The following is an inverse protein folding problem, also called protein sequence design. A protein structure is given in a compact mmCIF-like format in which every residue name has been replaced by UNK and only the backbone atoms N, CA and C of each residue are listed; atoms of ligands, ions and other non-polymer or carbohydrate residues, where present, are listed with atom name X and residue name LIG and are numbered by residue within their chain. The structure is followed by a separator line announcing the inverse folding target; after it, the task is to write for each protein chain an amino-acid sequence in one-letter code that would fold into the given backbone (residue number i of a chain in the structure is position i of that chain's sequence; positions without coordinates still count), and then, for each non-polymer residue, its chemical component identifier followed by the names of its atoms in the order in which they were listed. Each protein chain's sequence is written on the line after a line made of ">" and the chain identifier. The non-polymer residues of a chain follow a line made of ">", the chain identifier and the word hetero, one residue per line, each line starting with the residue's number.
data_IF_761320725251
#
_entry.id   IF_761320725251
#
_cell.length_a   1.000
_cell.length_b   1.000
_cell.length_c   1.000
_cell.angle_alpha   90.00
_cell.angle_beta   90.00
_cell.angle_gamma   90.00
#
_symmetry.space_group_name_H-M   'P 1'
#
loop_
_entity.id
_entity.type
_entity.pdbx_description
1 polymer ?
#
# COMPACT_ATOMS: atom_id res chain seq x y z
N UNK A 1 70.39 -20.30 -35.08
CA UNK A 1 70.24 -19.78 -33.60
C UNK A 1 68.16 -19.55 -33.53
N UNK A 2 67.61 -20.44 -33.76
CA UNK A 2 66.02 -20.54 -34.20
C UNK A 2 65.35 -20.03 -32.87
N UNK A 3 65.13 -18.91 -31.87
CA UNK A 3 64.36 -19.12 -30.70
C UNK A 3 63.00 -19.33 -31.16
N UNK A 4 61.96 -20.50 -30.52
CA UNK A 4 61.21 -21.21 -30.57
C UNK A 4 60.24 -20.44 -29.51
N UNK A 5 59.00 -19.78 -29.86
CA UNK A 5 58.72 -18.79 -28.91
C UNK A 5 57.14 -19.59 -28.64
N UNK A 6 57.47 -20.37 -27.38
CA UNK A 6 55.91 -21.01 -27.30
C UNK A 6 54.71 -19.74 -26.37
N UNK A 7 53.73 -19.68 -27.15
CA UNK A 7 52.27 -18.91 -27.02
C UNK A 7 51.42 -20.30 -25.95
N UNK A 8 51.72 -19.44 -24.33
CA UNK A 8 51.05 -21.05 -23.70
C UNK A 8 49.11 -19.94 -23.93
N UNK A 9 48.52 -20.49 -24.81
CA UNK A 9 46.83 -20.16 -24.41
C UNK A 9 46.24 -20.21 -23.20
N UNK A 10 46.34 -19.62 -22.56
CA UNK A 10 45.35 -20.12 -20.72
C UNK A 10 43.64 -20.09 -21.63
N UNK A 11 43.45 -21.39 -21.73
CA UNK A 11 41.54 -21.06 -22.23
C UNK A 11 41.17 -21.06 -20.53
N UNK A 12 40.70 -19.37 -20.75
CA UNK A 12 39.71 -19.07 -19.66
C UNK A 12 38.40 -20.07 -19.94
N UNK A 13 37.54 -21.05 -19.26
CA UNK A 13 36.75 -21.67 -19.44
C UNK A 13 36.09 -20.85 -18.46
N UNK A 14 35.01 -20.08 -19.05
CA UNK A 14 33.74 -19.15 -18.61
C UNK A 14 32.94 -20.32 -18.86
N UNK A 15 32.93 -21.34 -17.41
CA UNK A 15 31.63 -22.01 -16.65
C UNK A 15 30.51 -21.10 -16.30
N UNK A 16 29.51 -21.15 -17.52
CA UNK A 16 28.32 -20.63 -16.73
C UNK A 16 27.52 -21.38 -16.20
N UNK A 17 27.34 -21.13 -14.58
CA UNK A 17 27.22 -21.22 -14.08
C UNK A 17 25.75 -21.36 -13.90
N UNK A 18 24.69 -22.80 -14.11
CA UNK A 18 23.81 -22.88 -14.08
C UNK A 18 23.20 -23.10 -12.64
N UNK A 19 22.16 -21.89 -12.41
CA UNK A 19 21.47 -21.82 -11.27
C UNK A 19 20.86 -22.77 -10.65
N UNK A 20 21.50 -23.57 -9.73
CA UNK A 20 21.35 -24.54 -9.00
C UNK A 20 19.45 -24.50 -8.52
N UNK A 21 18.75 -25.77 -8.81
CA UNK A 21 17.47 -25.80 -8.62
C UNK A 21 17.90 -26.77 -7.05
N UNK A 22 16.68 -25.83 -6.18
CA UNK A 22 16.63 -27.08 -4.63
C UNK A 22 14.75 -27.35 -4.77
N UNK A 23 14.56 -28.32 -4.61
CA UNK A 23 13.09 -28.75 -4.35
C UNK A 23 13.10 -29.15 -3.25
N UNK A 24 12.02 -28.65 -2.10
CA UNK A 24 12.19 -28.94 -0.39
C UNK A 24 11.76 -30.46 -0.28
N UNK A 25 11.51 -30.96 -1.58
CA UNK A 25 10.90 -32.50 -1.54
C UNK A 25 12.12 -33.34 -1.09
N UNK A 26 13.34 -32.82 -1.77
CA UNK A 26 14.59 -33.19 -1.61
C UNK A 26 15.31 -33.51 -0.27
N UNK A 27 14.58 -32.21 0.34
CA UNK A 27 15.15 -31.99 1.77
C UNK A 27 13.97 -32.09 3.18
N UNK A 28 13.10 -33.86 2.88
CA UNK A 28 12.16 -34.30 3.49
C UNK A 28 11.20 -33.72 3.16
N UNK A 29 10.51 -32.47 2.39
CA UNK A 29 9.52 -31.50 2.37
C UNK A 29 8.15 -32.87 1.71
N UNK A 30 7.02 -33.02 2.60
CA UNK A 30 5.55 -33.70 1.90
C UNK A 30 4.94 -33.61 1.13
N UNK A 31 4.71 -31.48 0.66
CA UNK A 31 3.98 -30.90 -0.28
C UNK A 31 2.69 -31.37 -0.45
N UNK A 32 2.17 -31.96 0.65
CA UNK A 32 1.01 -32.37 1.04
C UNK A 32 -0.45 -31.18 1.16
N UNK A 33 0.40 -30.23 1.92
CA UNK A 33 -0.56 -28.80 2.54
C UNK A 33 -0.90 -29.04 3.97
N UNK A 34 -0.73 -30.00 4.55
CA UNK A 34 -1.35 -30.39 5.49
C UNK A 34 -0.15 -30.76 6.58
N UNK A 35 1.74 -31.47 6.24
CA UNK A 35 2.58 -31.67 7.25
C UNK A 35 3.19 -30.35 7.34
N UNK A 36 3.50 -29.82 8.24
CA UNK A 36 4.33 -28.82 8.42
C UNK A 36 5.96 -29.25 7.86
N UNK A 37 6.68 -28.16 6.47
CA UNK A 37 7.22 -28.60 5.71
C UNK A 37 8.41 -27.42 6.00
N UNK A 38 8.10 -26.44 7.08
CA UNK A 38 9.03 -25.09 7.18
C UNK A 38 10.18 -25.50 6.79
N UNK A 39 10.98 -26.74 7.78
CA UNK A 39 12.16 -27.41 7.85
C UNK A 39 12.64 -27.10 6.70
N UNK A 40 11.87 -28.10 6.01
CA UNK A 40 12.33 -28.49 4.46
C UNK A 40 12.75 -27.37 3.85
N UNK A 41 11.79 -26.69 3.61
CA UNK A 41 12.09 -25.70 2.58
C UNK A 41 12.95 -24.77 3.14
N UNK A 42 13.31 -24.23 4.58
CA UNK A 42 14.27 -23.40 5.35
C UNK A 42 15.91 -24.32 4.55
N UNK A 43 16.02 -25.21 4.62
CA UNK A 43 16.98 -26.17 4.22
C UNK A 43 17.26 -26.39 3.07
N UNK A 44 16.31 -26.09 2.24
CA UNK A 44 16.40 -25.97 0.80
C UNK A 44 17.36 -24.44 0.47
N UNK A 45 16.68 -23.55 0.85
CA UNK A 45 17.02 -22.06 1.06
C UNK A 45 18.56 -22.13 1.61
N UNK A 46 18.57 -22.68 2.59
CA UNK A 46 20.33 -22.56 3.52
C UNK A 46 21.25 -23.02 2.00
N UNK A 47 20.97 -24.33 1.56
CA UNK A 47 21.35 -25.18 0.67
C UNK A 47 21.47 -24.46 -0.94
N UNK A 48 20.69 -23.67 -0.76
CA UNK A 48 20.75 -22.61 -2.05
C UNK A 48 21.61 -21.10 -1.80
N UNK A 49 21.48 -20.99 -0.89
CA UNK A 49 22.65 -19.78 -0.22
C UNK A 49 23.95 -20.31 -0.19
N UNK A 50 24.37 -21.40 0.51
CA UNK A 50 25.32 -22.08 0.93
C UNK A 50 26.18 -22.27 -0.91
N UNK A 51 25.84 -22.58 -1.59
CA UNK A 51 26.02 -22.86 -2.77
C UNK A 51 26.58 -21.36 -3.97
N UNK A 52 25.96 -19.91 -3.03
CA UNK A 52 26.09 -19.06 -3.40
C UNK A 52 24.98 -18.41 -4.44
N UNK A 53 23.89 -18.86 -4.14
CA UNK A 53 22.52 -18.76 -4.78
C UNK A 53 22.25 -20.08 -5.35
N UNK A 54 20.83 -19.38 -5.64
CA UNK A 54 20.22 -21.02 -6.90
C UNK A 54 18.80 -20.38 -6.47
N UNK A 55 17.60 -21.45 -6.71
CA UNK A 55 16.55 -20.98 -6.93
C UNK A 55 15.60 -22.73 -6.51
N UNK A 56 14.63 -22.20 -5.16
CA UNK A 56 14.23 -23.13 -4.68
C UNK A 56 12.41 -23.15 -4.90
N UNK A 57 11.96 -23.78 -5.87
CA UNK A 57 10.82 -24.41 -6.23
C UNK A 57 10.11 -25.32 -5.94
N UNK A 58 8.81 -24.47 -5.68
CA UNK A 58 7.84 -25.26 -5.25
C UNK A 58 7.02 -26.68 -6.47
N UNK A 59 6.89 -27.17 -6.30
CA UNK A 59 6.61 -28.01 -8.20
C UNK A 59 4.99 -27.81 -8.04
N UNK A 60 4.70 -27.96 -9.55
CA UNK A 60 3.23 -27.57 -9.74
C UNK A 60 2.41 -28.21 -9.32
N UNK A 61 1.38 -27.77 -9.19
CA UNK A 61 0.25 -28.37 -8.09
C UNK A 61 0.54 -28.78 -6.66
N UNK A 62 1.29 -28.50 -5.66
CA UNK A 62 1.90 -28.84 -4.53
C UNK A 62 1.29 -27.89 -3.70
N UNK A 63 1.30 -28.81 -2.88
CA UNK A 63 1.03 -27.53 -1.27
C UNK A 63 1.95 -27.93 -0.02
N UNK A 64 2.22 -26.73 0.15
CA UNK A 64 3.54 -26.54 1.21
C UNK A 64 2.89 -25.85 2.55
N UNK A 65 2.55 -26.53 3.72
CA UNK A 65 2.48 -25.58 4.60
C UNK A 65 3.78 -25.08 5.79
N UNK A 66 3.53 -24.40 6.33
CA UNK A 66 4.76 -23.22 6.89
C UNK A 66 4.51 -22.72 8.03
N UNK A 67 5.52 -22.59 8.75
CA UNK A 67 5.15 -21.47 9.93
C UNK A 67 6.54 -19.89 9.52
N UNK A 68 7.52 -19.82 10.15
CA UNK A 68 8.25 -18.81 9.47
C UNK A 68 9.35 -19.33 8.94
N UNK A 69 9.53 -18.71 7.64
CA UNK A 69 10.50 -19.25 6.70
C UNK A 69 11.80 -17.68 6.54
N UNK A 70 12.95 -17.94 6.73
CA UNK A 70 13.83 -16.94 6.15
C UNK A 70 14.28 -17.19 4.58
N UNK A 71 14.26 -15.97 3.74
CA UNK A 71 14.91 -16.10 2.87
C UNK A 71 16.36 -15.56 3.12
N UNK A 72 17.23 -15.82 2.11
CA UNK A 72 19.01 -15.60 1.95
C UNK A 72 19.30 -15.24 1.03
N UNK A 73 20.36 -14.32 0.82
CA UNK A 73 21.11 -13.83 -0.38
C UNK A 73 21.04 -14.59 -1.22
N UNK A 74 20.79 -14.49 -2.63
CA UNK A 74 21.04 -14.56 -4.14
C UNK A 74 20.25 -15.74 -4.56
N UNK A 75 18.91 -15.89 -3.38
CA UNK A 75 18.14 -17.17 -3.56
C UNK A 75 16.83 -16.88 -4.03
N UNK A 76 16.30 -17.15 -4.93
CA UNK A 76 15.17 -17.20 -5.43
C UNK A 76 13.78 -18.05 -5.29
N UNK A 77 13.00 -17.67 -4.77
CA UNK A 77 11.95 -18.77 -4.04
C UNK A 77 10.86 -18.47 -5.45
N UNK A 78 10.97 -19.80 -6.06
CA UNK A 78 10.15 -19.87 -7.61
C UNK A 78 8.93 -20.54 -7.10
N UNK A 79 7.61 -20.57 -7.53
CA UNK A 79 6.31 -21.00 -7.21
C UNK A 79 5.81 -20.97 -8.37
N UNK A 80 5.68 -22.95 -8.96
CA UNK A 80 5.31 -23.52 -9.96
C UNK A 80 3.48 -23.39 -10.43
N UNK A 81 3.24 -23.24 -11.34
CA UNK A 81 1.85 -23.06 -11.82
C UNK A 81 1.15 -24.26 -11.08
N UNK A 82 0.14 -23.42 -9.97
CA UNK A 82 -1.09 -24.42 -9.51
C UNK A 82 -0.39 -24.54 -8.21
N UNK A 83 1.03 -24.48 -7.41
CA UNK A 83 1.51 -24.55 -6.64
C UNK A 83 1.55 -23.44 -5.22
N UNK A 84 1.39 -23.73 -3.68
CA UNK A 84 0.65 -22.81 -2.89
C UNK A 84 1.60 -23.04 -1.44
N UNK A 85 1.83 -21.96 -1.29
CA UNK A 85 1.81 -22.39 0.32
C UNK A 85 1.25 -21.69 1.23
N UNK A 86 1.24 -22.31 2.54
CA UNK A 86 -0.17 -21.71 3.12
C UNK A 86 0.69 -21.68 4.28
N UNK A 87 -0.18 -20.99 5.12
CA UNK A 87 0.54 -20.25 6.24
C UNK A 87 -0.06 -21.21 7.68
N UNK A 88 0.37 -22.13 8.05
CA UNK A 88 0.29 -22.66 9.47
C UNK A 88 -0.70 -20.96 10.50
N UNK A 89 -1.31 -22.28 10.68
CA UNK A 89 -2.06 -21.21 12.04
C UNK A 89 -1.88 -21.72 13.50
N UNK A 90 -0.62 -22.45 13.66
CA UNK A 90 -0.01 -23.09 15.18
C UNK A 90 1.14 -21.56 15.16
N UNK A 91 0.75 -20.95 16.35
CA UNK A 91 1.95 -19.91 17.05
C UNK A 91 3.26 -20.71 16.78
N UNK A 92 3.23 -22.07 17.28
CA UNK A 92 4.49 -22.89 17.94
C UNK A 92 5.09 -22.86 16.55
N UNK A 93 4.70 -22.57 15.31
CA UNK A 93 5.86 -22.95 14.02
C UNK A 93 6.36 -21.39 13.50
N UNK A 94 5.67 -20.46 14.17
CA UNK A 94 6.28 -18.99 14.14
C UNK A 94 8.07 -19.15 14.80
N UNK A 95 8.70 -18.29 13.96
CA UNK A 95 9.80 -17.90 15.25
C UNK A 95 9.73 -16.04 15.59
N UNK A 96 9.48 -15.48 14.44
CA UNK A 96 9.00 -14.30 14.41
C UNK A 96 7.51 -14.22 13.97
N UNK A 97 5.72 -13.49 14.48
CA UNK A 97 4.94 -12.86 13.81
C UNK A 97 5.39 -12.66 12.14
N UNK A 98 5.90 -13.14 11.06
CA UNK A 98 5.95 -13.14 9.86
C UNK A 98 6.18 -14.73 9.54
N UNK A 99 5.71 -14.89 8.12
CA UNK A 99 5.68 -16.11 7.59
C UNK A 99 6.64 -16.00 6.52
N UNK A 100 7.12 -15.39 5.95
CA UNK A 100 8.12 -15.52 5.31
C UNK A 100 9.05 -13.73 5.36
N UNK A 101 10.29 -13.74 5.93
CA UNK A 101 10.88 -12.89 6.46
C UNK A 101 12.48 -12.91 5.50
N UNK A 102 13.18 -11.88 5.41
CA UNK A 102 14.29 -11.11 5.46
C UNK A 102 14.98 -10.01 5.67
N UNK A 103 16.23 -10.57 6.13
CA UNK A 103 16.97 -9.80 6.98
C UNK A 103 18.46 -9.28 6.63
N UNK A 104 18.51 -7.99 6.10
CA UNK A 104 19.73 -7.50 4.85
C UNK A 104 20.11 -8.51 4.16
N UNK A 105 19.28 -8.92 3.39
CA UNK A 105 19.26 -10.28 2.38
C UNK A 105 19.92 -9.11 0.99
N UNK A 106 20.38 -9.81 0.09
CA UNK A 106 20.72 -9.62 -1.12
C UNK A 106 20.48 -10.55 -2.19
N UNK A 107 19.53 -9.39 -3.24
CA UNK A 107 19.58 -10.29 -4.53
C UNK A 107 18.43 -11.32 -4.53
N UNK A 108 17.20 -11.07 -3.63
CA UNK A 108 16.53 -11.92 -3.45
C UNK A 108 15.46 -12.20 -4.29
N UNK A 109 14.87 -12.89 -4.80
CA UNK A 109 13.28 -12.84 -6.02
C UNK A 109 12.34 -14.05 -5.93
N UNK A 110 11.31 -13.35 -5.66
CA UNK A 110 9.67 -14.15 -5.50
C UNK A 110 9.06 -14.41 -6.89
N UNK A 111 9.22 -15.39 -7.50
CA UNK A 111 8.73 -15.50 -8.91
C UNK A 111 7.59 -16.64 -8.88
N UNK A 112 7.08 -16.90 -10.42
CA UNK A 112 6.42 -18.17 -10.63
C UNK A 112 5.17 -17.12 -10.37
N UNK A 113 3.71 -18.32 -11.01
CA UNK A 113 2.55 -18.39 -11.46
C UNK A 113 1.64 -19.30 -9.73
N UNK A 114 2.11 -19.77 -9.12
CA UNK A 114 2.17 -20.04 -7.55
C UNK A 114 1.06 -18.67 -6.62
N UNK A 115 0.84 -19.49 -5.61
CA UNK A 115 0.16 -18.67 -4.69
C UNK A 115 0.69 -18.82 -3.35
N UNK A 116 0.79 -17.56 -2.42
CA UNK A 116 1.19 -17.51 -0.87
C UNK A 116 -0.14 -17.39 -0.87
N UNK A 117 -0.76 -17.80 0.44
CA UNK A 117 -1.94 -18.16 1.12
C UNK A 117 -1.65 -17.94 2.46
N UNK A 118 -2.17 -16.65 2.93
CA UNK A 118 -1.33 -16.25 4.50
C UNK A 118 -2.83 -17.00 5.28
N UNK A 119 -3.82 -17.13 5.19
CA UNK A 119 -5.25 -18.13 5.75
C UNK A 119 -5.96 -16.91 6.41
N UNK A 120 -6.10 -15.87 6.32
CA UNK A 120 -6.45 -14.64 7.29
C UNK A 120 -7.06 -14.99 8.20
N UNK A 121 -7.98 -15.40 7.55
CA UNK A 121 -9.91 -15.44 8.31
C UNK A 121 -9.73 -16.39 9.64
N UNK A 122 -8.62 -17.39 9.26
CA UNK A 122 -8.12 -18.38 10.81
C UNK A 122 -7.58 -17.37 11.44
N UNK A 123 -7.02 -16.54 11.91
CA UNK A 123 -6.92 -15.42 12.57
C UNK A 123 -7.52 -14.43 12.78
N UNK A 124 -8.32 -14.74 12.58
CA UNK A 124 -9.46 -13.64 13.22
C UNK A 124 -10.45 -14.35 14.08
N UNK A 125 -10.55 -13.48 15.40
CA UNK A 125 -11.89 -14.10 16.39
C UNK A 125 -13.51 -14.06 16.32
N UNK A 126 -13.42 -13.22 15.58
CA UNK A 126 -15.22 -13.18 15.12
C UNK A 126 -15.57 -11.92 14.25
N UNK A 127 -16.29 -12.39 13.06
CA UNK A 127 -16.67 -10.94 12.12
C UNK A 127 -17.80 -10.33 12.56
N UNK A 128 -17.61 -9.01 12.34
CA UNK A 128 -18.72 -7.82 12.58
C UNK A 128 -18.75 -7.64 10.93
N UNK A 129 -20.36 -6.86 10.86
CA UNK A 129 -20.73 -6.41 9.67
C UNK A 129 -19.52 -5.73 8.81
N UNK A 130 -18.41 -5.40 9.28
CA UNK A 130 -18.05 -4.70 8.12
C UNK A 130 -16.22 -4.81 8.42
N UNK A 131 -15.96 -5.30 9.37
CA UNK A 131 -14.55 -5.44 9.85
C UNK A 131 -14.75 -7.13 10.40
N UNK A 132 -13.39 -7.76 10.80
CA UNK A 132 -13.00 -9.03 11.64
C UNK A 132 -12.36 -8.07 12.77
N UNK A 133 -12.90 -8.87 13.97
CA UNK A 133 -11.88 -8.29 14.84
C UNK A 133 -10.48 -9.77 15.23
N UNK A 134 -9.64 -9.25 15.10
CA UNK A 134 -8.73 -10.12 15.01
C UNK A 134 -8.02 -10.96 16.22
N UNK A 135 -7.55 -12.25 16.27
CA UNK A 135 -7.05 -12.81 17.42
C UNK A 135 -5.67 -12.21 17.94
N UNK A 136 -5.20 -12.31 19.56
CA UNK A 136 -4.57 -11.54 20.11
C UNK A 136 -3.19 -12.00 19.23
N UNK A 137 -2.77 -12.52 18.54
CA UNK A 137 -1.77 -13.05 17.25
C UNK A 137 -2.20 -13.13 16.37
N UNK A 138 -1.41 -12.93 15.61
CA UNK A 138 -1.85 -13.19 14.22
C UNK A 138 0.15 -12.57 13.07
N UNK A 139 0.47 -13.51 12.25
CA UNK A 139 1.84 -13.17 11.69
C UNK A 139 1.45 -11.85 9.95
N UNK A 140 2.50 -11.28 9.58
CA UNK A 140 2.58 -10.46 8.61
C UNK A 140 2.58 -11.56 7.56
N UNK A 141 2.43 -11.44 6.25
CA UNK A 141 2.87 -12.37 5.49
C UNK A 141 3.99 -12.29 4.74
N UNK A 142 4.55 -11.02 4.44
CA UNK A 142 5.66 -11.12 4.16
C UNK A 142 6.60 -10.18 4.67
N UNK A 143 7.50 -10.00 5.54
CA UNK A 143 8.59 -8.95 5.59
C UNK A 143 9.94 -9.04 5.63
N UNK A 144 10.17 -7.75 4.24
CA UNK A 144 11.96 -7.93 4.43
C UNK A 144 12.11 -6.37 4.34
N UNK A 145 13.57 -6.45 5.68
CA UNK A 145 14.31 -5.42 6.24
C UNK A 145 15.42 -5.14 5.49
N UNK A 146 16.10 -4.45 5.21
CA UNK A 146 17.45 -3.96 5.02
C UNK A 146 17.87 -4.61 3.99
N UNK A 147 16.91 -5.21 3.09
CA UNK A 147 17.23 -6.47 2.08
C UNK A 147 17.31 -5.23 0.67
N UNK A 148 18.07 -5.33 -0.12
CA UNK A 148 18.77 -5.03 -1.22
C UNK A 148 18.84 -6.11 -3.11
N UNK A 149 17.84 -5.16 -3.76
CA UNK A 149 17.85 -5.76 -5.06
C UNK A 149 16.84 -7.13 -5.10
N UNK A 150 15.81 -6.20 -4.47
CA UNK A 150 14.77 -7.33 -4.16
C UNK A 150 13.72 -7.14 -5.50
N UNK A 151 13.21 -8.54 -6.20
CA UNK A 151 12.42 -8.19 -7.18
C UNK A 151 11.29 -9.37 -6.54
N UNK A 152 10.12 -9.45 -7.33
CA UNK A 152 9.14 -9.79 -6.82
C UNK A 152 7.99 -9.72 -8.21
N UNK A 153 7.62 -10.75 -8.95
CA UNK A 153 7.07 -10.84 -10.20
C UNK A 153 5.77 -12.53 -10.14
N UNK A 154 4.43 -12.23 -10.71
CA UNK A 154 3.43 -12.85 -11.43
C UNK A 154 2.76 -13.78 -10.23
N UNK A 155 3.12 -13.43 -9.06
CA UNK A 155 3.01 -14.12 -7.71
C UNK A 155 1.46 -13.87 -7.52
N UNK A 156 0.89 -14.72 -6.97
CA UNK A 156 -0.79 -14.24 -5.86
C UNK A 156 -0.46 -14.76 -4.88
N UNK A 157 -0.52 -13.45 -3.96
CA UNK A 157 -0.63 -13.25 -2.48
C UNK A 157 -1.93 -13.23 -1.70
N UNK A 158 -2.69 -14.01 -1.02
CA UNK A 158 -3.68 -14.18 -0.88
C UNK A 158 -3.89 -14.24 0.63
N UNK A 159 -5.61 -13.67 1.18
CA UNK A 159 -5.99 -13.46 2.25
C UNK A 159 -4.70 -13.24 3.63
N UNK A 160 -4.02 -12.64 3.75
CA UNK A 160 -2.82 -11.93 4.45
C UNK A 160 -3.47 -12.00 5.94
N UNK A 161 -3.03 -12.47 6.83
CA UNK A 161 -3.72 -11.88 8.53
C UNK A 161 -3.06 -10.90 8.53
N UNK A 162 -2.37 -10.20 8.12
CA UNK A 162 -1.89 -8.66 8.60
C UNK A 162 -1.33 -7.99 7.19
N UNK A 163 -0.54 -6.67 7.81
CA UNK A 163 0.60 -6.61 6.48
C UNK A 163 0.53 -8.18 4.94
N UNK A 164 0.44 -7.58 3.94
CA UNK A 164 0.81 -8.80 2.65
C UNK A 164 2.69 -8.54 2.38
N UNK A 165 3.21 -7.16 1.91
CA UNK A 165 3.98 -7.15 1.73
C UNK A 165 4.37 -5.76 2.11
N UNK A 166 5.36 -6.31 3.48
CA UNK A 166 5.59 -5.10 4.26
C UNK A 166 7.42 -4.79 3.49
N UNK A 167 7.87 -3.48 3.11
CA UNK A 167 9.13 -3.34 2.85
C UNK A 167 9.61 -2.65 3.67
N UNK A 168 11.24 -2.95 4.16
CA UNK A 168 11.84 -2.23 5.65
C UNK A 168 13.08 -1.93 5.21
N UNK A 169 13.42 -0.55 4.91
CA UNK A 169 14.76 0.14 5.05
C UNK A 169 15.64 -1.05 3.40
N UNK A 170 14.31 -1.22 2.77
CA UNK A 170 14.80 -1.60 1.21
C UNK A 170 15.34 -1.03 0.45
N UNK A 171 16.07 -0.87 -0.22
CA UNK A 171 16.61 -0.51 -1.76
C UNK A 171 16.67 -1.02 -3.15
N UNK A 172 16.75 -0.49 -4.17
CA UNK A 172 16.26 -1.06 -5.30
C UNK A 172 15.58 -2.56 -5.13
N UNK A 173 13.94 -2.16 -5.10
CA UNK A 173 13.25 -3.33 -5.41
C UNK A 173 12.15 -2.57 -6.64
N UNK A 174 11.96 -3.93 -7.17
CA UNK A 174 10.99 -4.25 -8.21
C UNK A 174 9.94 -5.29 -8.10
N UNK A 175 8.37 -4.56 -8.07
CA UNK A 175 7.66 -5.44 -7.88
C UNK A 175 6.76 -5.07 -9.15
N UNK A 176 6.10 -6.21 -9.75
CA UNK A 176 5.68 -6.23 -11.42
C UNK A 176 4.56 -7.87 -11.18
N UNK A 177 3.37 -7.19 -12.21
CA UNK A 177 2.06 -8.24 -12.49
C UNK A 177 1.87 -9.11 -11.39
N UNK A 178 2.22 -8.62 -10.30
CA UNK A 178 1.56 -9.91 -9.04
C UNK A 178 -0.03 -9.44 -8.38
N UNK A 179 -0.52 -10.18 -8.34
CA UNK A 179 -1.70 -10.44 -7.81
C UNK A 179 -2.26 -10.34 -6.43
N UNK A 180 -2.50 -9.43 -5.24
CA UNK A 180 -2.98 -9.09 -4.04
C UNK A 180 -4.35 -9.93 -3.67
N UNK A 181 -5.03 -10.50 -3.08
CA UNK A 181 -6.39 -10.94 -3.28
C UNK A 181 -6.67 -11.22 -1.53
N UNK A 182 -7.00 -10.24 -0.82
CA UNK A 182 -7.40 -9.99 0.46
C UNK A 182 -8.49 -10.00 0.99
N UNK A 183 -8.83 -10.56 1.59
CA UNK A 183 -10.49 -10.60 2.62
C UNK A 183 -10.72 -8.85 3.05
N UNK A 184 -11.38 -7.83 2.30
CA UNK A 184 -11.57 -6.89 2.49
C UNK A 184 -12.27 -6.58 3.95
N UNK A 185 -12.29 -7.37 4.72
CA UNK A 185 -12.88 -7.22 6.38
C UNK A 185 -11.51 -7.23 7.21
N UNK A 186 -10.24 -7.83 6.94
CA UNK A 186 -9.25 -7.93 7.78
C UNK A 186 -8.78 -6.77 7.80
N UNK A 187 -8.14 -6.01 9.44
CA UNK A 187 -7.81 -5.03 9.17
C UNK A 187 -6.35 -5.19 9.50
N UNK A 188 -5.65 -4.17 9.20
CA UNK A 188 -3.77 -3.99 8.76
C UNK A 188 -3.69 -4.86 7.60
N UNK A 189 -4.42 -5.42 6.61
CA UNK A 189 -4.40 -6.05 5.98
C UNK A 189 -3.64 -4.96 4.58
N UNK A 190 -2.90 -4.49 4.96
CA UNK A 190 -2.21 -3.65 3.55
C UNK A 190 -1.94 -4.36 2.37
N UNK A 191 -2.32 -3.92 1.61
CA UNK A 191 -1.34 -4.50 -0.06
C UNK A 191 0.23 -4.77 -0.23
N UNK A 192 0.69 -3.67 -0.91
CA UNK A 192 2.24 -2.92 -0.43
C UNK A 192 2.67 -2.27 0.62
N UNK A 193 3.59 -1.77 1.37
CA UNK A 193 3.87 -0.62 2.62
C UNK A 193 5.35 -0.88 2.65
N UNK A 194 5.92 -0.01 1.06
CA UNK A 194 7.38 0.51 1.91
C UNK A 194 7.37 1.54 3.24
N UNK A 195 8.20 1.29 3.50
CA UNK A 195 8.71 1.61 5.25
C UNK A 195 9.91 1.98 4.89
N UNK A 196 10.11 3.26 5.18
CA UNK A 196 11.81 3.46 4.73
C UNK A 196 12.76 3.23 4.01
N UNK A 197 11.98 2.92 2.72
CA UNK A 197 12.69 2.11 1.45
C UNK A 197 12.58 2.83 0.17
N UNK A 198 13.45 2.95 -0.08
CA UNK A 198 14.28 3.60 -1.56
C UNK A 198 14.44 2.81 -2.86
N UNK A 199 14.41 3.35 -4.11
CA UNK A 199 14.27 3.25 -5.31
C UNK A 199 13.32 1.97 -5.48
N UNK A 200 12.07 2.02 -4.86
CA UNK A 200 10.93 1.32 -5.43
C UNK A 200 10.27 1.65 -6.22
N UNK A 201 9.78 0.40 -7.12
CA UNK A 201 9.28 0.51 -8.44
C UNK A 201 8.00 -1.11 -8.44
N UNK A 202 6.75 -0.16 -8.69
CA UNK A 202 5.42 -1.25 -8.13
C UNK A 202 4.74 -0.83 -9.47
N UNK A 203 4.52 -2.15 -10.27
CA UNK A 203 3.97 -1.60 -12.16
C UNK A 203 3.13 -3.17 -11.55
N UNK A 204 2.42 -3.10 -13.00
CA UNK A 204 1.30 -3.69 -13.28
C UNK A 204 0.45 -4.61 -12.57
N UNK A 205 0.25 -4.38 -11.26
CA UNK A 205 -0.20 -5.07 -10.26
C UNK A 205 -1.94 -5.10 -10.38
N UNK A 206 -2.77 -6.11 -9.73
CA UNK A 206 -4.19 -6.24 -9.22
C UNK A 206 -3.95 -6.33 -7.49
N UNK A 207 -4.23 -5.56 -6.67
CA UNK A 207 -4.36 -5.48 -5.82
C UNK A 207 -6.15 -5.29 -4.78
N UNK A 208 -6.01 -6.17 -3.93
CA UNK A 208 -7.51 -6.13 -2.95
C UNK A 208 -6.60 -6.30 -1.72
N UNK A 209 -7.30 -5.42 -1.09
CA UNK A 209 -6.42 -5.05 0.24
C UNK A 209 -7.98 -4.53 1.63
N UNK A 210 -7.75 -5.47 2.40
CA UNK A 210 -8.79 -4.59 3.87
C UNK A 210 -8.20 -3.55 4.56
N UNK A 211 -7.64 -2.97 4.46
CA UNK A 211 -6.59 -1.82 4.70
C UNK A 211 -6.32 -1.10 3.67
N UNK A 212 -5.07 -0.31 3.54
CA UNK A 212 -4.08 0.58 2.36
C UNK A 212 -3.57 -0.29 1.21
N UNK A 213 -3.99 0.43 0.10
CA UNK A 213 -3.34 -0.54 -1.09
C UNK A 213 -2.43 -0.68 -1.27
N UNK A 214 -1.26 0.55 -1.66
CA UNK A 214 -0.47 0.38 -1.42
C UNK A 214 -0.16 1.95 -0.49
N UNK A 215 1.16 2.01 0.20
CA UNK A 215 1.19 2.70 1.26
C UNK A 215 2.25 3.05 1.70
N UNK A 216 3.14 4.16 1.61
CA UNK A 216 3.99 4.41 1.87
C UNK A 216 4.16 5.50 3.01
N UNK A 217 5.29 4.77 3.99
CA UNK A 217 5.23 5.04 5.38
C UNK A 217 7.29 5.55 5.71
N UNK A 218 7.01 6.28 7.53
CA UNK A 218 8.06 6.03 8.02
C UNK A 218 8.06 5.87 9.17
N UNK A 219 7.95 4.43 9.77
CA UNK A 219 7.28 4.22 11.10
C UNK A 219 8.44 4.58 12.10
N UNK A 220 8.38 5.00 13.17
CA UNK A 220 9.62 5.08 14.54
C UNK A 220 10.05 3.93 14.51
N UNK A 221 10.10 3.04 14.92
CA UNK A 221 10.57 1.13 14.97
C UNK A 221 11.29 0.85 14.09
N UNK A 222 11.20 1.67 13.03
CA UNK A 222 12.16 1.49 12.04
C UNK A 222 13.33 2.68 11.75
N UNK A 223 13.30 4.07 12.52
CA UNK A 223 14.25 5.39 12.47
C UNK A 223 15.88 4.96 11.58
N UNK A 224 16.13 3.91 12.13
CA UNK A 224 17.59 3.62 11.36
C UNK A 224 17.83 3.61 9.94
N UNK A 225 17.11 3.76 8.78
CA UNK A 225 16.88 3.40 7.85
C UNK A 225 16.58 4.37 6.99
N UNK A 226 16.22 5.75 7.68
CA UNK A 226 15.86 6.70 7.48
C UNK A 226 14.91 7.60 6.63
N UNK A 227 14.39 8.21 5.29
CA UNK A 227 13.34 8.73 4.63
C UNK A 227 12.62 7.34 3.55
N UNK A 228 11.68 7.61 3.48
CA UNK A 228 10.92 6.93 2.23
C UNK A 228 11.20 7.91 0.83
N UNK A 229 12.01 7.15 -0.39
CA UNK A 229 12.35 8.35 -1.62
C UNK A 229 12.42 7.43 -2.81
N UNK A 230 12.19 8.06 -4.13
CA UNK A 230 12.23 7.43 -5.74
C UNK A 230 11.33 6.71 -5.55
N UNK A 231 10.03 6.64 -5.71
CA UNK A 231 9.21 5.68 -5.12
C UNK A 231 7.84 6.00 -6.51
N UNK A 232 8.07 5.09 -7.48
CA UNK A 232 7.22 5.07 -8.94
C UNK A 232 6.50 3.96 -8.46
N UNK A 233 4.65 4.08 -8.37
CA UNK A 233 3.82 3.26 -8.69
C UNK A 233 3.08 3.54 -9.78
N UNK A 234 2.71 2.73 -10.88
CA UNK A 234 1.93 2.57 -12.16
C UNK A 234 1.13 1.57 -12.54
N UNK A 235 0.53 1.81 -13.15
CA UNK A 235 -0.24 0.56 -14.38
C UNK A 235 -0.97 -0.45 -13.44
N UNK A 236 -1.59 0.06 -12.01
CA UNK A 236 -1.89 -1.03 -11.23
C UNK A 236 -3.78 -0.61 -11.10
N UNK A 237 -4.25 -1.35 -10.67
CA UNK A 237 -6.13 -1.76 -10.72
C UNK A 237 -5.86 -1.72 -8.97
N UNK A 238 -6.65 -1.10 -8.31
CA UNK A 238 -6.56 -0.98 -6.89
C UNK A 238 -8.18 -1.22 -6.42
N UNK A 239 -8.50 -1.94 -5.38
CA UNK A 239 -9.38 -1.85 -4.31
C UNK A 239 -9.26 -2.11 -2.86
N UNK A 240 -9.37 -0.98 -1.96
CA UNK A 240 -9.11 -0.95 -0.79
C UNK A 240 -10.71 -0.44 0.47
N UNK A 241 -10.48 -1.38 1.39
CA UNK A 241 -11.45 -0.78 2.52
C UNK A 241 -11.02 0.39 2.91
N UNK A 242 -9.79 0.96 3.15
CA UNK A 242 -9.18 2.62 3.81
C UNK A 242 -8.66 3.02 2.03
N UNK A 243 -7.70 3.34 1.99
CA UNK A 243 -6.74 4.30 1.09
C UNK A 243 -6.21 3.47 -0.14
N UNK A 244 -6.34 3.43 -0.89
CA UNK A 244 -6.34 2.89 -2.43
C UNK A 244 -4.61 3.35 -2.55
N UNK A 245 -4.19 4.11 -2.68
CA UNK A 245 -3.34 4.76 -2.87
C UNK A 245 -2.58 5.79 -1.55
N UNK A 246 -1.75 5.88 -0.62
CA UNK A 246 -1.57 6.58 0.65
C UNK A 246 -0.16 6.70 0.38
N UNK A 247 0.28 8.07 1.23
CA UNK A 247 1.45 8.23 2.35
C UNK A 247 0.84 8.51 3.67
N UNK A 248 1.79 8.06 4.41
CA UNK A 248 1.71 8.31 5.88
C UNK A 248 0.23 6.85 6.25
N UNK A 249 -0.10 7.04 7.43
CA UNK A 249 -0.15 8.34 8.82
C UNK A 249 1.23 8.32 9.41
N UNK A 250 2.06 7.40 9.64
CA UNK A 250 3.63 7.39 10.01
C UNK A 250 4.18 8.11 9.12
N UNK A 251 4.73 9.33 9.37
CA UNK A 251 5.35 10.23 9.06
C UNK A 251 6.22 10.66 10.01
N UNK A 252 7.61 10.07 10.25
CA UNK A 252 8.79 9.84 11.76
C UNK A 252 9.74 10.82 10.90
N UNK A 253 10.09 10.64 9.30
CA UNK A 253 10.90 10.94 8.13
C UNK A 253 10.15 11.71 7.18
N UNK A 254 11.07 11.91 6.35
CA UNK A 254 10.64 12.47 4.84
C UNK A 254 9.94 11.32 4.19
N UNK A 255 9.05 11.62 3.10
CA UNK A 255 8.58 10.85 2.45
C UNK A 255 8.45 11.46 0.54
N UNK A 256 9.21 11.25 -0.27
CA UNK A 256 9.98 12.70 -1.31
C UNK A 256 9.73 11.58 -2.59
N UNK A 257 9.72 12.47 -3.62
CA UNK A 257 10.12 11.82 -5.12
C UNK A 257 9.32 10.46 -5.36
N UNK A 258 7.79 10.87 -4.87
CA UNK A 258 6.86 9.74 -5.35
C UNK A 258 5.98 10.32 -6.54
N UNK A 259 5.76 9.36 -7.38
CA UNK A 259 4.86 9.25 -8.28
C UNK A 259 3.66 7.76 -8.63
N UNK A 260 2.56 8.22 -8.25
CA UNK A 260 1.58 7.49 -8.66
C UNK A 260 1.02 7.97 -9.75
N UNK A 261 0.83 6.73 -11.48
CA UNK A 261 0.54 7.50 -12.42
C UNK A 261 -0.69 6.02 -12.87
N UNK A 262 -1.24 6.62 -13.84
CA UNK A 262 -1.91 4.71 -15.44
C UNK A 262 -2.60 4.27 -14.15
N UNK A 263 -3.39 4.22 -12.85
CA UNK A 263 -4.18 3.26 -12.27
C UNK A 263 -5.33 3.45 -11.96
N UNK A 264 -6.14 2.62 -12.20
CA UNK A 264 -7.83 2.29 -11.59
C UNK A 264 -7.65 2.02 -10.46
N UNK A 265 -8.69 2.86 -9.82
CA UNK A 265 -8.69 2.94 -8.58
C UNK A 265 -10.65 2.40 -8.32
N UNK A 266 -11.34 1.34 -7.73
CA UNK A 266 -12.28 1.34 -7.74
C UNK A 266 -12.78 0.61 -6.26
N UNK A 267 -14.46 0.98 -6.15
CA UNK A 267 -15.11 0.89 -4.95
C UNK A 267 -14.00 0.73 -3.66
N UNK A 268 -13.12 2.06 -3.90
CA UNK A 268 -12.52 2.02 -2.35
C UNK A 268 -13.23 3.04 -1.34
N UNK A 269 -12.69 3.26 -0.21
CA UNK A 269 -13.19 3.57 0.75
C UNK A 269 -12.88 5.33 0.45
N UNK A 270 -11.24 5.29 0.13
CA UNK A 270 -10.32 6.64 0.07
C UNK A 270 -9.50 6.37 -1.61
N UNK A 271 -9.51 7.39 -2.42
CA UNK A 271 -8.78 6.98 -3.75
C UNK A 271 -7.41 7.54 -2.99
N UNK A 272 -6.91 8.65 -3.20
CA UNK A 272 -5.52 8.53 -3.05
C UNK A 272 -5.72 9.71 -1.62
N UNK A 273 -4.62 9.24 -0.55
CA UNK A 273 -4.65 9.78 0.65
C UNK A 273 -2.93 10.17 1.09
N UNK A 274 -3.15 11.70 1.42
CA UNK A 274 -1.26 11.72 1.86
C UNK A 274 -1.90 12.70 3.32
N UNK A 275 -1.27 12.03 4.38
CA UNK A 275 -1.65 11.95 5.55
C UNK A 275 -0.21 12.14 6.42
N UNK A 276 0.19 13.77 6.68
CA UNK A 276 1.52 13.82 7.46
C UNK A 276 0.34 14.10 9.20
N UNK A 277 1.53 13.63 9.77
CA UNK A 277 0.88 13.74 11.56
C UNK A 277 2.03 13.96 12.38
N UNK A 278 3.30 13.41 12.29
CA UNK A 278 4.59 13.69 12.56
C UNK A 278 5.74 14.00 11.62
N UNK A 279 7.35 14.23 12.09
CA UNK A 279 7.98 15.23 12.06
C UNK A 279 8.86 15.10 11.35
N UNK A 280 8.67 14.55 9.92
CA UNK A 280 8.84 14.45 9.23
C UNK A 280 7.78 15.26 7.59
N UNK A 281 7.88 15.62 6.45
CA UNK A 281 7.82 15.96 5.91
C UNK A 281 7.44 15.02 4.63
N UNK A 282 6.29 15.50 3.71
CA UNK A 282 5.59 14.83 2.41
C UNK A 282 5.91 16.10 1.49
N UNK A 283 6.50 15.49 0.16
CA UNK A 283 7.11 16.52 -0.70
C UNK A 283 7.48 16.08 -1.69
N UNK A 284 7.64 16.71 -3.50
CA UNK A 284 7.78 15.96 -4.58
C UNK A 284 6.32 14.87 -4.63
N UNK A 285 5.19 15.16 -4.68
CA UNK A 285 4.36 13.64 -5.04
C UNK A 285 3.81 14.35 -6.29
N UNK A 286 3.84 13.64 -7.42
CA UNK A 286 2.88 13.50 -8.78
C UNK A 286 2.11 12.23 -8.55
N UNK A 287 0.27 13.10 -8.93
CA UNK A 287 -0.74 11.99 -9.00
C UNK A 287 -1.09 12.13 -10.37
N UNK A 288 -1.20 11.11 -11.01
CA UNK A 288 -1.43 11.63 -12.69
C UNK A 288 -2.53 10.29 -13.47
N UNK A 289 -3.05 10.92 -14.27
CA UNK A 289 -3.82 9.87 -15.38
C UNK A 289 -4.18 8.50 -14.38
N UNK A 290 -5.30 9.19 -13.58
CA UNK A 290 -6.12 8.28 -12.99
C UNK A 290 -7.13 8.02 -13.13
N UNK A 291 -8.32 7.02 -13.18
CA UNK A 291 -9.75 6.58 -12.52
C UNK A 291 -9.71 6.17 -11.18
N UNK A 292 -10.81 7.13 -10.67
CA UNK A 292 -10.37 6.85 -9.42
C UNK A 292 -12.59 6.49 -8.88
N UNK A 293 -13.00 5.39 -8.09
CA UNK A 293 -14.37 5.34 -7.99
C UNK A 293 -14.05 5.07 -6.29
N UNK A 294 -14.76 6.21 -5.29
CA UNK A 294 -14.86 6.03 -4.19
C UNK A 294 -16.30 6.31 -4.02
N UNK A 295 -16.57 5.33 -2.47
CA UNK A 295 -17.65 4.69 -1.82
C UNK A 295 -17.04 5.11 -0.06
N UNK A 296 -18.49 5.57 0.23
CA UNK A 296 -18.49 5.02 1.77
C UNK A 296 -19.08 3.89 1.94
N UNK A 297 -17.54 3.02 2.21
CA UNK A 297 -17.85 1.99 2.74
C UNK A 297 -18.62 1.45 4.33
N UNK A 298 -18.41 1.98 5.06
CA UNK A 298 -19.07 2.03 6.48
C UNK A 298 -19.00 3.59 7.40
N UNK A 299 -20.14 3.57 7.88
CA UNK A 299 -20.25 5.17 8.54
C UNK A 299 -19.24 5.18 9.69
N UNK A 300 -18.53 4.45 10.35
CA UNK A 300 -17.85 4.87 11.57
C UNK A 300 -16.57 4.18 10.69
N UNK A 301 -16.06 3.92 9.53
CA UNK A 301 -14.79 4.12 9.12
C UNK A 301 -14.07 5.55 9.00
N UNK A 302 -12.84 5.48 8.91
CA UNK A 302 -12.31 6.23 8.15
C UNK A 302 -12.31 6.73 7.62
N UNK A 303 -12.88 8.22 7.14
CA UNK A 303 -12.89 9.11 5.85
C UNK A 303 -14.16 8.94 5.23
N UNK A 304 -14.56 9.84 4.00
CA UNK A 304 -15.70 10.49 3.74
C UNK A 304 -16.26 10.22 2.40
N UNK A 305 -15.66 9.12 1.31
CA UNK A 305 -15.10 8.65 0.70
C UNK A 305 -14.17 9.33 -0.12
N UNK A 306 -14.06 10.04 0.16
CA UNK A 306 -12.71 11.17 -0.79
C UNK A 306 -11.65 10.47 -1.91
N UNK A 307 -12.14 11.36 -3.19
CA UNK A 307 -11.32 10.51 -4.15
C UNK A 307 -9.52 11.07 -3.99
N UNK A 308 -9.58 11.96 -3.44
CA UNK A 308 -8.29 12.97 -2.82
C UNK A 308 -8.75 13.42 -1.96
N UNK A 309 -7.77 12.57 -0.80
CA UNK A 309 -7.31 13.05 0.30
C UNK A 309 -6.16 14.00 0.67
N UNK A 310 -5.92 15.10 1.57
CA UNK A 310 -4.63 15.59 2.16
C UNK A 310 -4.75 16.61 3.23
N UNK A 311 -4.33 16.35 4.08
CA UNK A 311 -3.90 16.63 5.59
C UNK A 311 -2.93 16.80 5.92
N UNK A 312 -2.42 17.66 7.13
CA UNK A 312 -1.31 18.14 7.37
C UNK A 312 -1.78 18.54 8.76
N UNK A 313 -2.07 17.38 10.17
CA UNK A 313 -2.41 17.45 11.30
C UNK A 313 -1.65 16.61 12.07
N UNK A 314 -1.57 17.49 13.84
CA UNK A 314 -0.06 16.85 14.75
C UNK A 314 -0.69 15.96 14.37
N UNK A 315 0.10 14.95 15.20
CA UNK A 315 -0.69 13.46 15.68
C UNK A 315 -1.19 13.97 16.96
N UNK A 316 -0.28 14.40 17.79
CA UNK A 316 -0.84 14.69 19.48
C UNK A 316 -0.90 16.26 19.24
N UNK A 317 -1.61 16.99 20.47
CA UNK A 317 -2.06 18.64 20.54
C UNK A 317 -0.42 18.91 20.86
N UNK A 318 -0.26 19.64 20.53
CA UNK A 318 1.34 20.53 20.67
C UNK A 318 2.78 19.72 19.64
N UNK A 319 2.16 18.36 19.12
CA UNK A 319 3.52 17.83 18.69
C UNK A 319 4.05 18.33 17.14
N UNK A 320 5.10 17.88 17.06
CA UNK A 320 5.90 18.38 15.49
C UNK A 320 5.59 17.66 14.96
N UNK A 321 5.20 18.31 14.06
CA UNK A 321 4.49 18.30 12.34
C UNK A 321 5.24 18.53 11.18
N UNK A 322 6.01 18.38 10.41
CA UNK A 322 6.64 18.63 9.41
C UNK A 322 5.98 19.42 8.13
N UNK A 323 5.94 19.05 7.24
CA UNK A 323 5.58 20.43 5.86
C UNK A 323 4.88 19.20 4.81
N UNK A 324 3.43 19.42 3.90
CA UNK A 324 3.43 19.54 2.82
C UNK A 324 3.55 20.22 1.70
N UNK A 325 4.39 19.46 0.89
CA UNK A 325 4.53 20.79 -0.25
C UNK A 325 5.02 20.12 -1.84
N UNK A 326 4.76 21.46 -2.76
CA UNK A 326 4.92 20.45 -4.10
C UNK A 326 4.34 19.34 -4.56
N UNK A 327 3.16 19.27 -4.31
CA UNK A 327 1.89 18.28 -4.95
C UNK A 327 1.42 18.74 -5.82
N UNK A 328 1.53 17.66 -7.38
CA UNK A 328 0.59 17.66 -8.14
C UNK A 328 -0.51 16.64 -8.46
N UNK A 329 -1.76 16.77 -8.92
CA UNK A 329 -2.88 16.27 -9.24
C UNK A 329 -3.02 16.40 -10.38
N UNK A 330 -3.06 15.71 -11.35
CA UNK A 330 -3.35 15.97 -13.16
C UNK A 330 -4.28 14.89 -13.74
N UNK A 331 -5.13 15.38 -14.51
CA UNK A 331 -5.55 14.36 -15.59
C UNK A 331 -6.38 13.23 -15.04
N UNK A 332 -7.42 13.67 -13.89
CA UNK A 332 -7.79 12.33 -12.75
C UNK A 332 -9.53 12.55 -13.11
N UNK A 333 -9.85 11.43 -13.45
CA UNK A 333 -11.57 11.28 -13.23
C UNK A 333 -11.88 10.47 -12.05
N UNK A 334 -12.61 11.18 -11.51
CA UNK A 334 -13.40 10.67 -10.12
C UNK A 334 -14.93 10.26 -9.88
N UNK A 335 -15.37 9.59 -9.98
CA UNK A 335 -16.82 8.88 -9.56
C UNK A 335 -16.51 8.77 -8.00
N UNK A 336 -17.35 9.30 -7.33
CA UNK A 336 -17.55 9.14 -6.13
C UNK A 336 -18.68 9.40 -5.15
N UNK A 337 -18.47 9.06 -4.03
CA UNK A 337 -19.74 9.58 -2.71
C UNK A 337 -19.26 10.96 -2.04
N UNK A 338 -17.83 11.06 -1.97
CA UNK A 338 -17.22 12.16 -1.40
C UNK A 338 -16.78 13.19 -2.23
N UNK A 339 -16.20 14.35 -1.72
CA UNK A 339 -15.55 15.58 -2.56
C UNK A 339 -13.77 15.37 -2.06
N UNK A 340 -13.12 15.90 -3.29
CA UNK A 340 -11.70 16.08 -2.59
C UNK A 340 -11.84 17.15 -1.09
N UNK A 341 -10.97 16.52 -0.39
CA UNK A 341 -10.48 17.29 0.59
C UNK A 341 -8.75 17.44 1.15
N UNK A 342 -8.52 18.67 0.94
CA UNK A 342 -7.59 19.35 1.50
C UNK A 342 -7.20 20.35 2.84
N UNK A 343 -6.39 19.83 3.74
CA UNK A 343 -6.81 20.57 4.80
C UNK A 343 -5.18 20.45 5.54
N UNK A 344 -5.00 22.02 5.86
CA UNK A 344 -4.02 21.36 7.22
C UNK A 344 -4.17 21.96 8.10
N UNK A 345 -3.34 22.66 9.13
CA UNK A 345 -3.79 22.93 10.69
C UNK A 345 -2.81 24.35 10.88
N UNK A 346 -2.77 24.97 11.89
CA UNK A 346 -2.01 25.81 12.19
C UNK A 346 0.15 26.03 12.51
N UNK A 347 -0.39 24.81 12.54
CA UNK A 347 1.22 23.99 12.71
C UNK A 347 1.97 23.90 11.37
N UNK A 348 1.04 23.15 10.56
CA UNK A 348 1.18 22.88 8.60
C UNK A 348 0.40 23.22 7.98
N UNK A 349 0.39 23.94 6.95
CA UNK A 349 -0.12 24.18 5.96
C UNK A 349 0.13 23.71 4.23
N UNK A 350 -0.76 22.98 4.32
CA UNK A 350 0.03 22.38 2.57
C UNK A 350 0.34 23.52 1.63
N UNK A 351 1.05 23.64 1.42
CA UNK A 351 1.47 24.75 0.20
C UNK A 351 1.89 23.91 -1.51
N UNK A 352 1.85 24.57 -2.37
CA UNK A 352 2.48 24.72 -3.72
C UNK A 352 1.37 23.37 -3.97
N UNK A 353 0.04 23.73 -4.25
CA UNK A 353 -0.22 22.27 -4.25
C UNK A 353 -1.28 22.81 -5.56
N UNK A 354 -1.04 22.02 -6.59
CA UNK A 354 -2.18 22.24 -7.89
C UNK A 354 -2.68 20.96 -8.21
N UNK A 355 -4.05 20.87 -8.61
CA UNK A 355 -5.29 20.23 -9.04
C UNK A 355 -5.32 20.62 -10.26
N UNK A 356 -4.99 19.80 -11.82
CA UNK A 356 -4.98 20.17 -12.66
C UNK A 356 -6.12 19.51 -13.85
N UNK A 357 -6.96 20.08 -14.84
CA UNK A 357 -7.73 18.59 -15.57
C UNK A 357 -8.23 17.62 -14.64
N UNK A 358 -8.69 18.00 -13.19
CA UNK A 358 -8.86 17.16 -12.11
C UNK A 358 -10.98 16.86 -12.78
N UNK A 359 -11.46 15.83 -12.68
CA UNK A 359 -13.20 16.24 -13.04
C UNK A 359 -13.85 15.28 -11.95
N UNK A 360 -14.39 15.54 -10.80
CA UNK A 360 -15.32 15.17 -9.83
C UNK A 360 -16.63 15.13 -9.80
N UNK A 361 -16.65 13.65 -10.30
CA UNK A 361 -18.82 13.30 -10.53
C UNK A 361 -18.89 13.05 -9.08
N UNK A 362 -19.79 13.49 -8.45
CA UNK A 362 -20.40 13.16 -7.16
C UNK A 362 -21.90 12.52 -7.61
N UNK A 363 -21.87 11.52 -6.41
CA UNK A 363 -23.27 10.30 -6.81
C UNK A 363 -23.23 10.71 -4.90
N UNK A 364 -23.88 11.04 -4.26
CA UNK A 364 -23.74 10.77 -2.56
C UNK A 364 -25.08 9.88 -2.39
N UNK A 365 -25.18 9.05 -1.48
CA UNK A 365 -26.29 8.07 -1.31
C UNK A 365 -27.23 9.12 -0.55
N UNK A 366 -28.66 8.28 -0.98
CA UNK A 366 -29.88 8.86 -0.42
C UNK A 366 -29.84 9.59 0.67
N UNK A 367 -28.93 8.40 1.62
CA UNK A 367 -29.33 8.54 2.89
C UNK A 367 -28.01 9.51 3.60
N UNK A 368 -27.31 10.24 2.74
CA UNK A 368 -26.31 10.96 2.84
C UNK A 368 -26.39 12.52 3.08
N UNK A 369 -27.53 12.64 4.01
CA UNK A 369 -28.10 13.98 4.36
C UNK A 369 -27.00 14.69 4.98
N UNK A 370 -26.11 14.05 5.93
CA UNK A 370 -25.19 15.05 6.16
C UNK A 370 -23.06 14.30 5.70
N UNK A 371 -23.00 15.24 4.98
CA UNK A 371 -21.80 15.03 4.47
C UNK A 371 -20.95 14.99 5.74
N UNK A 372 -19.92 14.08 5.34
CA UNK A 372 -18.90 14.23 6.45
C UNK A 372 -17.57 14.63 6.23
N UNK A 373 -16.92 14.90 7.00
CA UNK A 373 -15.24 15.41 6.61
C UNK A 373 -14.80 14.64 8.07
N UNK A 374 -13.39 13.95 7.39
CA UNK A 374 -12.45 13.39 8.32
C UNK A 374 -11.18 14.65 8.81
N UNK A 375 -11.05 15.53 9.51
CA UNK A 375 -9.81 16.21 9.82
C UNK A 375 -9.16 15.52 10.47
N UNK A 376 -9.08 14.09 11.35
CA UNK A 376 -8.26 13.76 12.17
C UNK A 376 -7.56 14.46 12.91
N UNK A 377 -8.64 15.38 14.00
CA UNK A 377 -7.33 16.32 15.04
C UNK A 377 -6.17 15.54 15.68
N UNK A 378 -5.58 16.13 16.27
CA UNK A 378 -5.15 15.72 17.02
C UNK A 378 -5.18 14.88 18.84
N UNK A 379 -4.60 13.56 19.30
CA UNK A 379 -5.25 13.35 20.35
C UNK A 379 -4.35 13.09 21.58
N UNK A 380 -4.92 13.33 22.51
CA UNK A 380 -3.99 13.13 23.93
C UNK A 380 -3.23 12.04 23.77
N UNK A 381 -3.66 10.85 23.66
CA UNK A 381 -2.73 9.49 23.37
C UNK A 381 -3.18 8.58 22.37
N UNK A 382 -2.97 8.69 21.22
CA UNK A 382 -3.07 7.13 19.82
C UNK A 382 -3.04 6.63 20.52
N UNK A 383 -4.48 5.19 20.82
CA UNK A 383 -4.40 4.22 20.50
C UNK A 383 -3.08 3.39 19.93
N UNK A 384 -1.86 2.33 20.74
CA UNK A 384 -0.58 2.02 19.94
C UNK A 384 -0.83 1.36 19.13
N UNK A 385 -1.92 0.48 18.79
CA UNK A 385 -2.28 -0.21 17.73
C UNK A 385 -3.49 0.29 17.02
N UNK A 386 -3.85 -0.21 15.47
CA UNK A 386 -5.12 0.17 14.97
C UNK A 386 -5.87 -1.53 15.79
N UNK A 387 -5.61 -2.02 16.06
CA UNK A 387 -5.90 -3.77 16.56
C UNK A 387 -8.01 -3.65 17.10
N UNK A 388 -7.74 -2.46 17.74
CA UNK A 388 -9.22 -1.76 17.78
C UNK A 388 -10.09 -0.85 17.38
N UNK A 389 -10.43 -1.03 16.25
CA UNK A 389 -10.40 -0.02 15.19
C UNK A 389 -11.45 0.71 15.10
N UNK A 390 -12.57 -0.18 16.57
CA UNK A 390 -13.97 0.86 16.51
C UNK A 390 -14.54 0.54 17.73
N UNK A 391 -13.83 0.74 19.18
CA UNK A 391 -15.01 1.25 19.82
C UNK A 391 -16.43 2.00 19.35
N UNK A 392 -17.55 1.06 19.42
CA UNK A 392 -18.76 1.42 18.73
C UNK A 392 -18.96 2.86 19.26
N UNK A 393 -19.33 3.96 17.97
CA UNK A 393 -19.61 5.25 18.28
C UNK A 393 -18.42 6.19 18.45
N UNK A 394 -17.32 5.58 18.21
CA UNK A 394 -15.97 7.23 17.90
C UNK A 394 -15.12 6.81 17.02
N UNK A 395 -15.41 7.43 16.17
CA UNK A 395 -14.45 7.98 15.24
C UNK A 395 -14.29 9.22 15.66
N UNK A 396 -12.97 9.73 15.96
CA UNK A 396 -12.86 10.56 16.64
C UNK A 396 -12.54 11.44 14.96
N UNK A 397 -12.86 12.72 14.73
CA UNK A 397 -12.64 13.67 13.87
C UNK A 397 -13.41 13.74 12.49
N UNK A 398 -14.22 12.99 12.75
CA UNK A 398 -15.61 13.11 11.80
C UNK A 398 -16.25 13.99 11.93
N UNK A 399 -15.97 15.14 11.29
CA UNK A 399 -17.55 15.96 11.26
C UNK A 399 -18.49 16.32 10.20
N UNK A 400 -19.75 16.42 10.52
CA UNK A 400 -21.01 16.90 10.01
C UNK A 400 -20.34 18.20 9.12
N UNK A 401 -20.72 18.22 7.54
CA UNK A 401 -20.44 19.38 6.67
C UNK A 401 -21.12 19.17 5.64
N UNK A 402 -21.54 20.76 5.24
CA UNK A 402 -22.32 20.70 3.72
C UNK A 402 -21.40 19.97 2.74
N UNK A 403 -21.76 18.94 1.68
CA UNK A 403 -21.00 18.72 1.07
C UNK A 403 -20.61 19.03 -0.18
N UNK A 404 -19.08 19.38 -0.39
CA UNK A 404 -18.38 19.85 -1.47
C UNK A 404 -17.95 19.28 -2.36
N UNK A 405 -17.63 19.71 -3.55
CA UNK A 405 -16.88 18.68 -4.67
C UNK A 405 -15.64 18.56 -4.35
N UNK A 406 -14.85 20.42 -3.93
CA UNK A 406 -13.30 20.45 -3.49
C UNK A 406 -13.86 21.16 -2.38
N UNK A 407 -13.17 20.74 -1.20
CA UNK A 407 -12.79 21.95 0.26
C UNK A 407 -11.35 21.69 0.40
N UNK A 408 -10.69 23.01 0.50
CA UNK A 408 -9.76 23.42 0.89
C UNK A 408 -9.60 24.32 2.14
N UNK A 409 -9.27 24.14 3.32
CA UNK A 409 -8.71 25.04 4.25
C UNK A 409 -7.71 24.95 5.02
N UNK A 410 -6.80 26.03 5.60
CA UNK A 410 -5.80 26.30 6.07
C UNK A 410 -4.74 25.68 5.53
N UNK A 411 -4.54 26.22 4.37
CA UNK A 411 -3.27 25.93 3.13
C UNK A 411 -3.02 27.16 2.97
N UNK A 412 -1.42 27.39 2.44
CA UNK A 412 -0.69 28.49 2.17
C UNK A 412 -1.04 28.40 0.70
N UNK A 413 -0.75 28.01 -0.14
CA UNK A 413 -0.84 27.70 -1.74
C UNK A 413 -1.24 26.82 -2.26
N UNK A 414 -3.02 26.94 -2.53
CA UNK A 414 -3.30 25.81 -3.92
C UNK A 414 -3.96 26.50 -4.79
N UNK A 415 -3.56 25.65 -6.56
CA UNK A 415 -4.35 26.09 -7.34
C UNK A 415 -5.12 24.87 -8.04
N UNK A 416 -6.53 25.36 -8.45
CA UNK A 416 -7.28 24.82 -9.17
C UNK A 416 -7.56 25.35 -10.42
N UNK A 417 -6.84 24.28 -11.59
CA UNK A 417 -7.05 24.58 -12.76
C UNK A 417 -7.61 23.84 -13.54
N UNK A 418 -8.39 24.54 -14.64
CA UNK A 418 -9.23 23.84 -15.35
C UNK A 418 -10.02 22.53 -14.54
N UNK A 419 -10.63 22.44 -13.73
CA UNK A 419 -11.17 21.11 -12.76
C UNK A 419 -12.61 21.32 -12.87
N UNK A 420 -13.45 20.48 -12.70
CA UNK A 420 -14.92 20.41 -12.98
C UNK A 420 -15.48 19.71 -11.53
N UNK A 421 -16.49 20.05 -11.57
CA UNK A 421 -17.39 19.27 -10.29
C UNK A 421 -19.17 19.22 -11.16
N UNK A 422 -19.69 17.71 -11.33
CA UNK A 422 -20.37 17.39 -11.62
C UNK A 422 -21.39 16.29 -10.44
N UNK A 423 -22.36 17.06 -10.23
CA UNK A 423 -23.58 16.81 -9.69
C UNK A 423 -24.20 15.28 -10.73
N UNK A 424 -23.90 14.22 -9.88
CA UNK A 424 -24.69 13.10 -10.68
C UNK A 424 -26.13 12.96 -9.59
N UNK A 425 -27.39 13.09 -10.52
CA UNK A 425 -28.81 13.20 -9.89
C UNK A 425 -29.00 14.54 -9.45
N UNK A 426 -28.10 15.41 -9.74
CA UNK A 426 -28.60 16.98 -9.26
C UNK A 426 -27.92 17.39 -7.57
N UNK A 427 -27.48 18.51 -7.76
CA UNK A 427 -27.01 19.40 -6.59
C UNK A 427 -27.63 19.04 -5.01
N UNK A 428 -27.24 18.80 -4.15
CA UNK A 428 -28.16 18.91 -2.52
C UNK A 428 -27.92 20.49 -2.62
N UNK A 429 -29.39 20.32 -1.54
CA UNK A 429 -29.57 22.13 -1.58
C UNK A 429 -28.42 22.83 -0.66
N UNK A 430 -27.49 22.30 0.09
CA UNK A 430 -26.55 22.89 0.40
C UNK A 430 -25.00 22.24 -0.14
N UNK A 431 -25.30 21.86 -1.36
CA UNK A 431 -23.71 20.92 -1.95
C UNK A 431 -23.38 22.50 -2.56
N UNK A 432 -21.73 22.33 -2.63
CA UNK A 432 -20.69 23.48 -3.02
C UNK A 432 -19.52 22.27 -3.87
N UNK A 433 -19.69 23.83 -5.30
CA UNK A 433 -18.43 23.06 -6.05
C UNK A 433 -17.19 23.20 -5.50
N UNK A 434 -16.86 24.52 -4.80
CA UNK A 434 -16.20 24.86 -3.27
C UNK A 434 -16.41 25.49 -2.51
N UNK A 435 -15.66 24.75 -1.46
CA UNK A 435 -15.80 25.40 0.03
C UNK A 435 -14.25 25.73 0.64
N UNK A 436 -14.19 27.00 0.58
CA UNK A 436 -12.86 27.47 0.83
C UNK A 436 -12.91 28.63 1.91
N UNK A 437 -11.83 29.02 2.31
CA UNK A 437 -12.44 30.29 3.86
C UNK A 437 -11.76 31.18 2.75
N UNK A 438 -12.45 32.25 3.13
CA UNK A 438 -11.98 33.60 2.08
C UNK A 438 -10.09 34.48 3.03
N UNK A 439 -9.88 33.25 3.86
CA UNK A 439 -8.25 34.27 4.15
C UNK A 439 -7.54 32.55 3.86
N UNK A 440 -7.93 31.70 3.28
CA UNK A 440 -6.65 30.53 2.41
C UNK A 440 -6.46 30.60 0.86
N UNK A 441 -5.20 30.79 0.57
CA UNK A 441 -4.72 31.47 -0.53
C UNK A 441 -5.06 30.20 -1.85
N UNK A 442 -6.45 30.38 -2.30
CA UNK A 442 -6.67 28.95 -3.23
C UNK A 442 -7.06 30.30 -4.39
N UNK A 443 -5.88 29.70 -5.72
CA UNK A 443 -6.37 30.63 -7.11
C UNK A 443 -7.03 29.20 -8.10
N UNK A 444 -7.84 30.01 -8.56
CA UNK A 444 -8.89 29.56 -9.80
C UNK A 444 -8.84 29.90 -10.84
N UNK A 445 -8.18 28.54 -11.72
CA UNK A 445 -8.04 29.08 -13.23
C UNK A 445 -9.56 27.90 -14.09
N UNK A 446 -10.82 28.68 -14.11
CA UNK A 446 -11.56 27.35 -14.87
C UNK A 446 -12.03 26.37 -14.04
N UNK A 447 -12.36 26.79 -12.57
CA UNK A 447 -13.35 25.84 -12.20
C UNK A 447 -15.12 26.19 -12.87
N UNK A 448 -15.57 24.61 -12.97
CA UNK A 448 -16.83 24.49 -13.72
C UNK A 448 -17.76 23.35 -12.82
N UNK A 449 -19.11 24.02 -12.64
CA UNK A 449 -19.91 23.02 -12.12
C UNK A 449 -20.97 22.82 -12.64
N UNK A 450 -21.18 21.85 -12.96
CA UNK A 450 -22.33 20.82 -14.06
C UNK A 450 -23.46 20.31 -12.87
N UNK A 451 -24.81 20.53 -13.41
CA UNK A 451 -25.64 19.06 -13.20
C UNK A 451 -25.81 18.24 -14.39
N UNK A 452 -25.60 16.46 -13.92
CA UNK A 452 -26.30 15.95 -14.81
C UNK A 452 -27.20 15.32 -14.04
N UNK A 453 -28.55 15.48 -15.11
CA UNK A 453 -29.66 14.72 -14.76
C UNK A 453 -29.65 12.86 -14.61
N UNK A 454 -28.63 12.61 -15.34
CA UNK A 454 -28.22 11.28 -15.76
C UNK A 454 -27.82 10.57 -14.49
N UNK A 455 -28.38 9.52 -13.91
CA UNK A 455 -27.66 8.42 -12.49
C UNK A 455 -26.75 7.32 -13.46
N UNK A 456 -25.49 7.40 -13.25
CA UNK A 456 -25.26 6.59 -14.07
C UNK A 456 -25.70 4.99 -13.41
N UNK A 457 -26.02 4.31 -14.66
CA UNK A 457 -26.46 2.97 -14.96
C UNK A 457 -26.41 2.19 -13.81
N UNK A 458 -27.64 1.43 -12.88
CA UNK A 458 -28.00 0.58 -12.05
C UNK A 458 -27.37 -0.60 -12.95
N UNK A 459 -26.45 -1.21 -13.53
CA UNK A 459 -26.68 -2.47 -13.96
C UNK A 459 -25.33 -3.39 -12.86
#
# INVERSE_FOLDING_TARGET
>A
MKRLLFLVCAALSCRIATASVHSPAAYGAALDGRTNDGAALQRAIDAANAAGGGIVAIPAGRRLLTGSIEMKSHVTLHLEPGSRILASTEPSDYRTPVLIGALGAEEIAFTGSGTIDGRGVEFMAEELPYIFRPKPWRPKLMRLEGCRRVRMSDLTLRDSPSYTVHLVGCDDVAIRGITILNNLKIPNCDGIGPDRSRNVRISDCHIEAGDDGIVIKTTRDNAAYGPSENIVVTNCTIRSSSAALKLGTETTDDIRDVIFSNCVIRGSHRGVAIVLRDAGSIENVLVENLIIETQLLHPAWWGAAEPIYVSAQPRTPGGRIGRVRNLRFSQILARSQGGVFISGSAASKPEDVVLENVTVELSPPADFRRSRIDVRPPEPAEPASSTEPFRAGQVHGVAEAPLAGLRVRDVRDVSLVRCTVRWIGGRPERGRALDAPAGDAVRLEHLREEDSPVKPGAD
#
